data_IF_882418975581
#
_entry.id   IF_882418975581
#
_cell.length_a   1.000
_cell.length_b   1.000
_cell.length_c   1.000
_cell.angle_alpha   90.00
_cell.angle_beta   90.00
_cell.angle_gamma   90.00
#
_symmetry.space_group_name_H-M   'P 1'
#
loop_
_entity.id
_entity.type
_entity.pdbx_description
1 polymer ?
#
# COMPACT_ATOMS: atom_id res chain seq x y z
N UNK A 1 20.12 33.59 -48.42
CA UNK A 1 18.93 32.87 -48.35
C UNK A 1 17.76 33.68 -47.80
N UNK A 2 16.92 33.70 -48.89
CA UNK A 2 16.30 35.04 -48.73
C UNK A 2 15.68 35.19 -47.58
N UNK A 3 15.07 36.90 -47.28
CA UNK A 3 13.88 37.51 -46.14
C UNK A 3 12.88 37.26 -46.87
N UNK A 4 11.46 37.35 -45.72
CA UNK A 4 10.44 38.04 -45.54
C UNK A 4 9.61 38.65 -46.80
N UNK A 5 8.52 38.04 -47.06
CA UNK A 5 7.33 39.07 -46.92
C UNK A 5 5.41 38.54 -46.63
N UNK A 6 4.77 39.29 -46.29
CA UNK A 6 3.69 39.20 -46.18
C UNK A 6 2.29 39.10 -47.42
N UNK A 7 1.73 38.28 -47.28
CA UNK A 7 -0.09 39.44 -47.05
C UNK A 7 -1.02 38.27 -47.02
N UNK A 8 -2.53 38.82 -46.34
CA UNK A 8 -4.00 38.40 -46.95
C UNK A 8 -4.58 38.76 -48.27
N UNK A 9 -5.57 38.26 -48.70
CA UNK A 9 -6.57 38.16 -48.94
C UNK A 9 -7.68 37.55 -49.35
N UNK A 10 -8.97 37.49 -49.03
CA UNK A 10 -10.28 37.00 -49.77
C UNK A 10 -10.77 36.40 -50.18
N UNK A 11 -11.73 35.12 -50.60
CA UNK A 11 -13.09 35.69 -50.98
C UNK A 11 -14.06 34.82 -50.73
N UNK A 12 -15.14 35.27 -50.99
CA UNK A 12 -16.77 34.67 -50.51
C UNK A 12 -17.56 33.55 -51.60
N UNK A 13 -18.27 33.10 -50.86
CA UNK A 13 -19.21 32.35 -51.47
C UNK A 13 -19.71 31.02 -51.11
N UNK A 14 -20.53 30.27 -50.90
CA UNK A 14 -21.98 30.88 -50.97
C UNK A 14 -22.34 29.29 -50.21
N UNK A 15 -23.56 29.57 -49.60
CA UNK A 15 -24.47 28.85 -49.05
C UNK A 15 -25.83 27.90 -49.74
N UNK A 16 -25.69 26.49 -49.77
CA UNK A 16 -26.62 25.63 -49.93
C UNK A 16 -27.13 25.09 -48.79
N UNK A 17 -28.20 24.97 -48.13
CA UNK A 17 -28.89 24.14 -47.47
C UNK A 17 -29.72 22.86 -47.89
N UNK A 18 -29.55 22.07 -47.92
CA UNK A 18 -30.28 21.03 -47.33
C UNK A 18 -30.04 19.39 -46.82
N UNK A 19 -30.72 18.88 -45.31
CA UNK A 19 -30.65 18.05 -44.60
C UNK A 19 -30.02 16.25 -44.89
N UNK A 20 -29.79 15.69 -43.95
CA UNK A 20 -29.96 14.45 -43.59
C UNK A 20 -29.14 14.04 -42.56
N UNK A 21 -30.07 13.56 -41.81
CA UNK A 21 -29.95 13.08 -40.64
C UNK A 21 -28.66 12.23 -39.95
N UNK A 22 -28.24 12.37 -38.55
CA UNK A 22 -28.65 11.80 -37.13
C UNK A 22 -27.90 10.55 -37.20
N UNK A 23 -27.22 10.03 -36.35
CA UNK A 23 -27.18 9.39 -35.35
C UNK A 23 -26.02 9.36 -34.65
N UNK A 24 -25.29 11.01 -33.62
CA UNK A 24 -24.83 11.01 -32.59
C UNK A 24 -25.36 10.42 -31.07
N UNK A 25 -24.85 9.51 -30.79
CA UNK A 25 -24.94 8.97 -29.20
C UNK A 25 -24.50 10.08 -28.55
N UNK A 26 -25.52 11.03 -27.73
CA UNK A 26 -25.15 12.17 -26.85
C UNK A 26 -25.85 11.75 -25.97
N UNK A 27 -24.71 10.93 -24.91
CA UNK A 27 -25.50 10.64 -23.30
C UNK A 27 -26.14 11.85 -22.84
N UNK A 28 -27.73 12.21 -23.10
CA UNK A 28 -28.19 12.90 -22.34
C UNK A 28 -28.32 12.86 -20.91
N UNK A 29 -28.30 14.23 -20.19
CA UNK A 29 -27.94 13.97 -19.08
C UNK A 29 -29.10 14.48 -18.47
N UNK A 30 -30.60 14.06 -18.63
CA UNK A 30 -31.90 14.65 -18.52
C UNK A 30 -32.24 13.41 -18.34
N UNK A 31 -32.73 12.20 -17.56
CA UNK A 31 -33.00 11.08 -16.80
C UNK A 31 -33.10 10.59 -15.27
N UNK A 32 -32.57 11.29 -14.70
CA UNK A 32 -33.10 11.27 -13.22
C UNK A 32 -33.75 12.09 -12.61
N UNK A 33 -35.15 11.59 -12.36
CA UNK A 33 -36.24 12.22 -11.61
C UNK A 33 -34.85 12.60 -9.99
N UNK A 34 -35.13 13.49 -9.19
CA UNK A 34 -35.04 13.96 -7.92
C UNK A 34 -35.42 12.65 -6.99
N UNK A 35 -36.34 11.91 -7.31
CA UNK A 35 -36.54 10.69 -6.67
C UNK A 35 -35.38 8.97 -6.64
N UNK A 36 -34.96 8.96 -8.14
CA UNK A 36 -34.14 8.46 -8.47
C UNK A 36 -32.84 8.56 -7.81
N UNK A 37 -32.59 9.88 -7.85
CA UNK A 37 -31.20 10.48 -7.49
C UNK A 37 -31.04 10.20 -5.97
N UNK A 38 -32.14 10.36 -5.24
CA UNK A 38 -32.23 10.36 -3.75
C UNK A 38 -32.29 8.77 -3.67
N UNK A 39 -32.93 7.78 -4.29
CA UNK A 39 -33.29 6.60 -3.95
C UNK A 39 -31.44 6.10 -4.43
N UNK A 40 -30.78 5.93 -5.18
CA UNK A 40 -29.27 5.85 -5.51
C UNK A 40 -28.36 6.56 -4.60
N UNK A 41 -28.52 7.82 -4.17
CA UNK A 41 -27.68 8.51 -2.98
C UNK A 41 -28.26 7.29 -1.88
N UNK A 42 -29.57 7.05 -1.24
CA UNK A 42 -29.90 6.75 -0.17
C UNK A 42 -29.17 4.86 -0.13
N UNK A 43 -29.29 4.07 -1.41
CA UNK A 43 -28.77 2.78 -1.66
C UNK A 43 -27.19 2.99 -1.89
N UNK A 44 -26.86 4.17 -2.23
CA UNK A 44 -25.39 4.33 -2.25
C UNK A 44 -24.69 4.49 -0.13
N UNK A 45 -25.50 5.20 0.56
CA UNK A 45 -25.65 5.28 1.89
C UNK A 45 -25.88 4.39 2.70
N UNK A 46 -26.77 3.74 2.66
CA UNK A 46 -26.74 2.19 2.76
C UNK A 46 -25.93 1.36 2.17
N UNK A 47 -25.19 1.52 1.10
CA UNK A 47 -24.14 0.42 0.92
C UNK A 47 -22.81 0.68 1.84
N UNK A 48 -22.82 2.26 1.74
CA UNK A 48 -21.16 2.76 2.57
C UNK A 48 -21.73 2.63 3.87
N UNK A 49 -23.20 2.40 4.51
CA UNK A 49 -22.71 2.11 6.28
C UNK A 49 -22.53 0.87 5.95
N UNK A 50 -23.04 -0.05 5.30
CA UNK A 50 -22.78 -1.80 5.51
C UNK A 50 -21.19 -2.02 5.18
N UNK A 51 -21.27 -1.45 4.45
CA UNK A 51 -19.47 -1.83 4.12
C UNK A 51 -18.29 -1.41 5.40
N UNK A 52 -18.98 0.06 5.45
CA UNK A 52 -18.03 0.34 6.83
C UNK A 52 -18.42 -0.06 8.56
N UNK A 53 -19.76 -0.93 8.47
CA UNK A 53 -20.01 -1.82 9.62
C UNK A 53 -19.33 -3.06 8.96
N UNK A 54 -18.52 -3.82 8.13
CA UNK A 54 -18.33 -4.44 8.23
C UNK A 54 -16.76 -4.70 8.09
N UNK A 55 -16.18 -3.53 7.64
CA UNK A 55 -14.63 -3.02 7.82
C UNK A 55 -14.43 -2.93 9.51
N UNK A 56 -15.60 -2.68 9.91
CA UNK A 56 -15.32 -2.58 11.96
C UNK A 56 -15.95 -3.94 12.72
N UNK A 57 -15.99 -4.87 11.99
CA UNK A 57 -16.15 -6.02 12.44
C UNK A 57 -15.08 -6.69 12.68
N UNK A 58 -14.95 -8.13 13.41
CA UNK A 58 -13.60 -8.83 13.27
C UNK A 58 -14.03 -9.76 11.99
N UNK A 59 -12.70 -9.60 11.60
CA UNK A 59 -12.59 -10.23 10.13
C UNK A 59 -11.15 -9.94 9.38
N UNK A 60 -10.69 -11.22 8.42
CA UNK A 60 -9.98 -11.02 8.00
C UNK A 60 -9.34 -10.03 7.44
N UNK A 61 -8.02 -9.81 7.37
CA UNK A 61 -7.63 -8.49 6.82
C UNK A 61 -7.38 -8.76 5.64
N UNK A 62 -7.54 -7.56 4.16
CA UNK A 62 -7.27 -7.75 2.90
C UNK A 62 -6.27 -6.61 2.33
N UNK A 63 -4.87 -7.06 1.92
CA UNK A 63 -3.88 -6.43 2.21
C UNK A 63 -3.14 -6.28 0.66
N UNK A 64 -3.06 -4.92 -0.07
CA UNK A 64 -2.46 -4.71 -1.14
C UNK A 64 -1.38 -3.87 -1.31
N UNK A 65 -0.44 -4.07 -2.08
CA UNK A 65 0.51 -2.99 -2.52
C UNK A 65 0.32 -2.20 -3.83
N UNK A 66 0.59 -0.66 -4.02
CA UNK A 66 0.44 -0.57 -4.90
C UNK A 66 1.69 -0.03 -5.57
N UNK A 67 1.90 -0.56 -6.72
CA UNK A 67 3.34 0.21 -7.59
C UNK A 67 3.11 0.90 -8.60
N UNK A 68 3.65 2.18 -8.46
CA UNK A 68 2.89 2.86 -9.57
C UNK A 68 4.36 3.34 -10.51
N UNK A 69 5.28 2.47 -10.78
CA UNK A 69 6.61 2.64 -11.38
C UNK A 69 5.95 2.69 -12.93
N UNK A 70 5.06 2.60 -13.00
CA UNK A 70 4.74 3.37 -14.98
C UNK A 70 4.44 1.15 -15.51
N UNK A 71 4.88 0.32 -14.80
CA UNK A 71 4.38 -0.85 -15.52
C UNK A 71 3.45 -1.68 -15.39
N UNK A 72 2.31 -1.11 -14.75
CA UNK A 72 0.77 -1.79 -14.78
C UNK A 72 0.17 -0.72 -15.28
N UNK A 73 -1.02 -0.58 -15.71
CA UNK A 73 -2.29 0.23 -16.35
C UNK A 73 -2.53 1.43 -14.87
N UNK A 74 -2.39 2.83 -15.92
CA UNK A 74 -2.76 3.85 -14.93
C UNK A 74 -3.95 3.67 -13.89
N UNK A 75 -4.82 2.84 -14.48
CA UNK A 75 -6.27 3.06 -13.93
C UNK A 75 -6.00 2.30 -12.65
N UNK A 76 -4.80 1.00 -12.77
CA UNK A 76 -4.46 0.36 -11.64
C UNK A 76 -3.75 0.89 -10.23
N UNK A 77 -3.20 1.86 -10.65
CA UNK A 77 -2.45 2.90 -9.34
C UNK A 77 -3.64 4.18 -8.68
N UNK A 78 -4.90 4.20 -9.85
CA UNK A 78 -5.64 5.19 -9.29
C UNK A 78 -6.72 4.11 -8.20
N UNK A 79 -6.86 4.98 -6.71
CA UNK A 79 -7.22 4.81 -5.52
C UNK A 79 -8.42 4.61 -5.43
N UNK A 80 -9.35 5.28 -6.48
CA UNK A 80 -10.55 5.26 -6.74
C UNK A 80 -11.45 3.78 -7.30
N UNK A 81 -10.57 3.15 -8.09
CA UNK A 81 -10.44 1.38 -8.46
C UNK A 81 -10.64 0.37 -7.82
N UNK A 82 -9.84 0.70 -6.89
CA UNK A 82 -9.72 -0.33 -5.51
C UNK A 82 -11.04 -1.25 -5.58
N UNK A 83 -10.53 -2.12 -5.11
CA UNK A 83 -12.22 -3.21 -4.41
C UNK A 83 -12.22 -2.45 -2.89
N UNK A 84 -13.56 -1.87 -2.89
CA UNK A 84 -14.41 -1.59 -1.68
C UNK A 84 -14.05 -2.60 -0.47
N UNK A 85 -13.90 -3.09 -0.52
CA UNK A 85 -13.22 -4.59 0.43
C UNK A 85 -12.03 -4.88 0.63
N UNK A 86 -11.24 -4.25 0.06
CA UNK A 86 -9.85 -3.78 1.06
C UNK A 86 -9.36 -3.06 1.66
N UNK A 87 -8.81 -3.73 3.40
CA UNK A 87 -8.50 -3.31 3.91
C UNK A 87 -7.59 -2.31 4.53
N UNK A 88 -6.44 -2.29 4.12
CA UNK A 88 -4.89 -1.83 4.16
C UNK A 88 -4.04 -2.03 2.80
N UNK A 89 -4.69 -0.57 2.46
CA UNK A 89 -3.23 -0.23 0.90
C UNK A 89 -2.02 0.11 1.39
N UNK A 90 -0.86 -0.39 0.90
CA UNK A 90 0.63 -0.23 1.09
C UNK A 90 1.08 0.59 -0.19
N UNK A 91 1.36 2.28 0.10
CA UNK A 91 1.88 2.73 -1.38
C UNK A 91 3.60 2.26 -1.54
N UNK A 92 3.88 1.47 -2.17
CA UNK A 92 5.21 0.79 -2.29
C UNK A 92 6.22 1.55 -2.95
N UNK A 93 5.95 2.34 -4.66
CA UNK A 93 7.16 3.28 -5.21
C UNK A 93 5.97 3.58 -6.02
N UNK A 94 6.08 4.92 -6.46
CA UNK A 94 5.29 5.82 -6.43
C UNK A 94 3.94 5.82 -6.04
N UNK A 95 2.87 6.71 -6.47
CA UNK A 95 1.39 6.82 -6.03
C UNK A 95 0.58 7.75 -6.55
N UNK A 96 -0.56 7.57 -6.87
CA UNK A 96 -2.04 8.27 -6.97
C UNK A 96 -1.45 10.09 -6.32
N UNK A 97 -0.94 10.74 -6.95
CA UNK A 97 -0.81 12.18 -6.18
C UNK A 97 -2.22 12.91 -6.20
N UNK A 98 -2.76 12.93 -6.75
CA UNK A 98 -4.26 13.14 -6.66
C UNK A 98 -4.96 13.01 -4.58
N UNK A 99 -5.15 14.12 -4.37
CA UNK A 99 -5.71 13.75 -2.60
C UNK A 99 -7.21 13.21 -2.90
N UNK A 100 -8.21 13.92 -3.69
CA UNK A 100 -9.56 13.27 -3.30
C UNK A 100 -9.25 12.00 -3.76
N UNK A 101 -8.75 10.87 -4.64
CA UNK A 101 -8.77 9.61 -5.14
C UNK A 101 -8.55 9.27 -3.65
N UNK A 102 -7.20 9.19 -2.86
CA UNK A 102 -7.11 8.66 -1.52
C UNK A 102 -8.17 9.27 -0.52
N UNK A 103 -8.51 10.28 -0.37
CA UNK A 103 -9.63 10.66 0.51
C UNK A 103 -10.77 9.68 0.24
N UNK A 104 -11.28 9.70 -1.45
CA UNK A 104 -12.18 8.62 -1.86
C UNK A 104 -12.63 7.14 -1.14
N UNK A 105 -11.30 6.36 -1.39
CA UNK A 105 -10.56 5.15 -0.85
C UNK A 105 -10.73 5.22 0.75
N UNK A 106 -10.38 6.06 1.56
CA UNK A 106 -10.58 6.55 2.79
C UNK A 106 -11.78 6.39 3.48
N UNK A 107 -12.64 7.73 2.44
CA UNK A 107 -14.31 7.18 2.97
C UNK A 107 -14.94 5.97 3.11
N UNK A 108 -14.17 5.01 1.96
CA UNK A 108 -15.07 3.42 1.71
C UNK A 108 -14.12 2.63 3.17
N UNK A 109 -13.42 3.34 3.97
CA UNK A 109 -12.98 2.68 5.07
C UNK A 109 -11.31 1.75 4.62
N UNK A 110 -10.80 2.13 3.62
CA UNK A 110 -9.25 1.75 3.17
C UNK A 110 -8.69 2.56 4.15
N UNK A 111 -7.63 1.75 4.87
CA UNK A 111 -6.53 2.46 5.21
C UNK A 111 -5.44 2.63 4.65
N UNK A 112 -4.89 3.44 4.12
CA UNK A 112 -3.34 3.91 3.75
C UNK A 112 -2.15 3.85 4.25
N UNK A 113 -0.97 3.44 4.05
CA UNK A 113 0.01 3.43 4.80
C UNK A 113 1.19 3.35 3.65
N UNK A 114 2.20 4.46 3.99
CA UNK A 114 3.57 4.35 3.03
C UNK A 114 4.57 3.31 3.29
N UNK A 115 4.89 3.06 2.67
CA UNK A 115 6.11 2.11 2.53
C UNK A 115 7.66 2.46 2.58
N UNK A 116 8.48 2.31 3.82
CA UNK A 116 9.97 2.87 3.43
C UNK A 116 10.62 1.80 3.60
N UNK A 117 11.92 1.69 2.95
CA UNK A 117 12.67 0.65 3.21
C UNK A 117 13.91 1.58 4.23
N UNK A 118 14.75 1.18 5.63
CA UNK A 118 15.44 1.50 6.18
C UNK A 118 16.64 1.91 5.28
N UNK A 119 17.08 1.45 4.18
CA UNK A 119 18.05 2.22 3.64
C UNK A 119 18.11 3.93 2.85
N UNK A 120 17.05 4.08 2.39
CA UNK A 120 16.20 5.70 2.67
C UNK A 120 16.53 6.52 3.93
N UNK A 121 16.28 6.07 4.72
CA UNK A 121 16.48 7.08 6.49
C UNK A 121 17.88 7.28 6.64
N UNK A 122 18.14 8.23 7.25
CA UNK A 122 19.20 9.32 7.74
C UNK A 122 19.15 9.45 9.41
N UNK A 123 20.24 9.14 10.01
CA UNK A 123 20.67 9.35 11.48
C UNK A 123 20.65 10.72 11.44
N UNK A 124 20.19 11.09 12.57
CA UNK A 124 19.91 12.86 13.88
C UNK A 124 21.10 13.58 13.43
N UNK A 125 21.66 14.56 12.97
CA UNK A 125 22.63 15.31 12.27
C UNK A 125 23.41 14.78 11.41
N UNK A 126 23.11 13.81 9.94
CA UNK A 126 23.62 13.36 9.54
C UNK A 126 23.81 14.02 8.20
N UNK A 127 24.87 13.98 7.34
CA UNK A 127 24.86 14.72 6.37
C UNK A 127 23.31 15.13 5.21
N UNK A 128 22.27 14.11 5.48
CA UNK A 128 21.16 13.98 4.95
C UNK A 128 20.03 14.57 5.89
N UNK A 129 20.54 14.67 7.48
CA UNK A 129 19.36 15.25 8.28
C UNK A 129 18.98 16.72 7.59
N UNK A 130 17.83 17.00 7.29
CA UNK A 130 17.78 18.24 6.91
C UNK A 130 17.26 19.62 7.99
N UNK A 131 17.90 19.14 9.17
CA UNK A 131 17.99 20.51 10.31
C UNK A 131 19.38 20.37 10.16
N UNK A 132 20.50 20.05 9.28
CA UNK A 132 21.94 20.52 8.96
C UNK A 132 22.00 21.25 8.07
N UNK A 133 20.94 21.24 7.62
CA UNK A 133 20.71 22.57 6.06
C UNK A 133 20.21 23.64 6.86
N UNK A 134 19.74 23.70 7.76
CA UNK A 134 18.71 25.29 8.33
C UNK A 134 19.68 26.12 8.57
N UNK A 135 19.25 27.22 8.88
CA UNK A 135 20.10 28.39 8.72
C UNK A 135 20.13 28.25 10.24
N UNK A 136 21.81 29.26 10.37
CA UNK A 136 21.93 28.62 12.05
C UNK A 136 22.13 27.94 12.77
N UNK A 137 22.20 26.51 11.99
CA UNK A 137 22.39 25.35 12.55
C UNK A 137 24.06 24.99 13.05
N UNK A 138 23.95 24.52 14.34
CA UNK A 138 25.45 24.63 14.83
C UNK A 138 25.22 23.13 15.16
N UNK A 139 26.67 22.30 14.50
CA UNK A 139 26.62 20.78 14.79
C UNK A 139 27.12 20.69 16.09
N UNK A 140 26.23 19.54 16.94
CA UNK A 140 26.68 18.90 17.81
C UNK A 140 28.08 18.58 17.95
N UNK A 141 28.87 19.14 19.28
CA UNK A 141 29.98 18.62 19.38
C UNK A 141 30.27 16.93 19.25
N UNK A 142 31.46 16.09 18.80
CA UNK A 142 31.98 14.93 18.41
C UNK A 142 30.91 14.20 17.46
N UNK A 143 30.23 14.97 16.84
CA UNK A 143 29.19 13.91 16.04
C UNK A 143 29.85 14.44 14.98
N UNK A 144 30.05 13.21 13.63
CA UNK A 144 30.53 13.09 12.38
C UNK A 144 29.51 12.96 11.25
N UNK A 145 29.07 14.09 10.35
CA UNK A 145 27.94 13.85 9.71
C UNK A 145 27.81 12.63 8.99
N UNK A 146 28.58 11.71 8.70
CA UNK A 146 29.05 11.17 7.36
C UNK A 146 29.17 10.30 8.18
N UNK A 147 29.58 9.75 9.22
CA UNK A 147 29.90 8.63 10.35
C UNK A 147 28.74 8.13 11.38
N UNK A 148 27.99 7.11 10.71
CA UNK A 148 27.12 6.23 11.81
C UNK A 148 27.75 5.44 12.99
N UNK A 149 27.10 5.87 13.99
CA UNK A 149 27.72 4.92 15.77
C UNK A 149 26.38 4.46 15.89
N UNK A 150 27.16 3.16 17.08
CA UNK A 150 26.38 2.76 17.51
C UNK A 150 25.33 3.61 18.50
N UNK A 151 25.19 5.00 18.85
CA UNK A 151 24.93 5.84 19.74
C UNK A 151 24.41 6.44 18.85
N UNK A 152 24.09 6.76 17.50
CA UNK A 152 23.25 7.24 16.42
C UNK A 152 21.83 7.04 16.95
N UNK A 153 20.52 8.20 16.73
CA UNK A 153 19.27 8.06 16.76
C UNK A 153 19.30 8.62 16.02
N UNK A 154 17.72 8.34 14.82
CA UNK A 154 16.53 8.54 13.99
C UNK A 154 15.66 9.26 14.21
N UNK A 155 15.65 10.00 15.57
CA UNK A 155 14.28 10.83 16.00
C UNK A 155 13.41 11.85 14.88
N UNK A 156 14.60 12.71 14.08
CA UNK A 156 14.68 13.20 13.18
C UNK A 156 13.90 12.84 11.93
N UNK A 157 14.33 11.59 11.28
CA UNK A 157 13.73 10.89 10.14
C UNK A 157 12.40 10.18 10.68
N UNK A 158 12.26 9.74 11.55
CA UNK A 158 10.75 9.31 12.17
C UNK A 158 9.50 10.34 12.56
N UNK A 159 9.75 11.67 12.95
CA UNK A 159 9.09 12.91 13.09
C UNK A 159 8.68 13.18 11.83
N UNK A 160 9.87 13.27 10.47
CA UNK A 160 9.57 14.22 9.36
C UNK A 160 8.43 12.82 8.43
N UNK A 161 8.95 11.71 8.96
CA UNK A 161 8.18 10.64 8.28
C UNK A 161 6.27 11.11 8.97
N UNK A 162 6.60 11.08 9.99
CA UNK A 162 5.24 10.97 10.73
C UNK A 162 4.78 12.48 10.39
N UNK A 163 5.36 13.23 10.09
CA UNK A 163 4.54 14.62 9.90
C UNK A 163 4.16 14.83 8.24
N UNK A 164 4.58 14.16 7.24
CA UNK A 164 4.83 13.82 5.92
C UNK A 164 3.46 13.11 5.74
N UNK A 165 3.24 12.12 6.46
CA UNK A 165 2.44 10.65 6.04
C UNK A 165 1.16 10.95 6.82
N UNK A 166 1.33 11.23 8.34
CA UNK A 166 0.11 11.88 9.11
C UNK A 166 -0.50 13.35 9.31
N UNK A 167 0.14 14.04 9.26
CA UNK A 167 0.12 14.96 9.45
C UNK A 167 -0.36 16.10 7.86
N UNK A 168 0.58 16.14 6.85
CA UNK A 168 0.43 16.40 5.60
C UNK A 168 -0.68 16.17 4.90
N UNK A 169 -0.42 14.59 4.57
CA UNK A 169 -1.07 13.69 3.47
C UNK A 169 -2.10 13.60 3.95
N UNK A 170 -2.08 13.12 5.58
CA UNK A 170 -3.73 12.20 5.79
C UNK A 170 -3.39 11.00 5.83
N UNK A 171 -2.48 10.17 5.79
CA UNK A 171 -2.54 8.66 5.66
C UNK A 171 -2.90 8.43 6.90
N UNK A 172 -2.70 7.10 7.18
CA UNK A 172 -3.28 6.48 8.45
C UNK A 172 -1.98 6.07 9.00
N UNK A 173 -0.66 5.37 7.97
CA UNK A 173 0.38 4.72 9.16
C UNK A 173 1.42 4.81 8.39
N UNK A 174 2.16 3.62 8.83
CA UNK A 174 3.60 3.30 7.83
C UNK A 174 3.94 1.85 7.73
N UNK A 175 4.50 1.69 6.79
CA UNK A 175 5.12 0.04 6.46
C UNK A 175 6.89 -0.14 6.19
N UNK A 176 7.18 -0.55 7.23
CA UNK A 176 8.77 -0.91 6.99
C UNK A 176 9.39 -2.19 6.57
N UNK A 177 9.76 -2.46 5.43
CA UNK A 177 10.28 -3.14 4.42
C UNK A 177 11.76 -3.57 5.51
N UNK A 178 11.45 -4.67 5.95
CA UNK A 178 12.77 -5.78 7.10
C UNK A 178 12.92 -6.90 6.27
N UNK A 179 14.03 -6.62 5.11
CA UNK A 179 14.36 -7.40 4.64
C UNK A 179 16.03 -7.74 4.72
N UNK A 180 16.70 -8.74 4.24
CA UNK A 180 18.39 -8.75 3.88
C UNK A 180 18.68 -7.43 2.95
N UNK A 181 19.47 -6.85 2.76
CA UNK A 181 19.50 -5.49 1.94
C UNK A 181 19.01 -4.01 2.30
N UNK A 182 17.98 -4.07 2.67
CA UNK A 182 17.14 -3.21 2.98
C UNK A 182 17.82 -2.25 3.73
N UNK A 183 18.80 -2.64 4.82
CA UNK A 183 19.57 -1.77 5.89
C UNK A 183 20.68 -1.34 4.94
N UNK A 184 21.17 -0.16 5.16
CA UNK A 184 22.13 0.44 4.50
C UNK A 184 23.11 1.29 5.42
N UNK A 185 24.28 1.96 5.18
CA UNK A 185 25.16 2.86 5.35
C UNK A 185 24.51 3.92 6.69
N UNK A 186 23.41 4.48 6.81
CA UNK A 186 23.24 5.60 7.33
C UNK A 186 22.50 4.57 8.59
N UNK A 187 21.54 3.41 8.31
CA UNK A 187 20.76 2.67 9.48
C UNK A 187 21.60 1.24 8.95
N UNK A 188 22.64 1.25 9.42
CA UNK A 188 22.77 -0.39 9.53
C UNK A 188 22.08 -1.36 10.16
N UNK A 189 22.49 -2.70 10.06
CA UNK A 189 21.37 -3.69 10.75
C UNK A 189 22.01 -3.78 12.35
N UNK A 190 23.14 -3.21 12.85
CA UNK A 190 23.33 -2.91 14.36
C UNK A 190 22.61 -1.99 15.29
N UNK A 191 21.93 -0.96 13.75
CA UNK A 191 21.15 -0.27 14.44
C UNK A 191 19.75 -0.41 13.97
N UNK A 192 19.53 -1.61 13.47
CA UNK A 192 18.11 -1.66 13.45
C UNK A 192 17.03 -1.55 14.62
N UNK A 193 17.01 -2.03 15.49
CA UNK A 193 16.38 -1.98 16.48
C UNK A 193 16.51 -0.23 17.23
N UNK A 194 17.29 0.41 17.61
CA UNK A 194 16.91 2.33 17.46
C UNK A 194 16.27 2.60 16.43
N UNK A 195 16.61 1.90 15.17
CA UNK A 195 15.59 3.05 13.94
C UNK A 195 14.43 2.68 14.14
N UNK A 196 13.65 1.25 14.48
CA UNK A 196 12.19 1.09 14.47
C UNK A 196 11.76 1.75 15.69
N UNK A 197 12.50 1.74 17.20
CA UNK A 197 12.27 2.00 18.13
C UNK A 197 12.00 3.96 17.90
N UNK A 198 12.84 4.47 17.13
CA UNK A 198 12.58 5.97 16.86
C UNK A 198 11.25 5.76 16.30
N UNK A 199 10.77 5.31 15.26
CA UNK A 199 9.34 4.96 14.38
C UNK A 199 8.35 4.92 15.30
N UNK A 200 8.66 3.93 16.50
CA UNK A 200 7.26 3.49 17.36
C UNK A 200 7.12 4.09 18.33
N UNK A 201 8.04 5.51 18.27
CA UNK A 201 7.39 6.86 19.03
C UNK A 201 5.98 7.37 18.20
N UNK A 202 6.04 7.25 16.81
CA UNK A 202 5.44 8.15 16.70
C UNK A 202 4.08 6.93 15.65
N UNK A 203 4.27 5.73 15.73
CA UNK A 203 3.37 4.90 14.64
C UNK A 203 3.44 3.38 15.82
N UNK A 204 2.46 3.22 15.55
CA UNK A 204 2.03 1.65 15.89
C UNK A 204 1.02 1.87 17.47
N UNK A 205 0.80 0.91 17.89
CA UNK A 205 -0.52 0.91 18.97
C UNK A 205 0.25 1.53 20.64
N UNK A 206 1.53 1.58 20.41
CA UNK A 206 2.29 2.18 21.65
C UNK A 206 3.23 3.74 21.07
N UNK A 207 2.63 4.50 20.33
CA UNK A 207 3.42 5.59 19.93
C UNK A 207 2.78 6.55 21.27
N UNK A 208 3.82 7.83 21.32
CA UNK A 208 4.06 8.62 22.64
C UNK A 208 3.77 9.83 22.20
N UNK A 209 4.26 10.53 20.62
CA UNK A 209 4.33 11.26 20.07
C UNK A 209 3.66 11.60 19.20
N UNK A 210 2.38 11.06 18.89
CA UNK A 210 0.97 10.77 18.10
C UNK A 210 0.19 11.57 18.05
N UNK A 211 -0.86 11.91 17.23
CA UNK A 211 -2.43 12.17 17.20
C UNK A 211 -3.01 10.99 17.08
N UNK A 212 -3.97 11.11 18.31
CA UNK A 212 -4.66 9.75 18.30
C UNK A 212 -6.02 10.38 17.62
N UNK A 213 -6.68 9.84 16.87
CA UNK A 213 -7.95 10.40 16.42
C UNK A 213 -8.81 10.59 17.21
N UNK A 214 -10.28 11.01 16.83
CA UNK A 214 -11.52 10.92 17.57
C UNK A 214 -11.91 9.76 18.23
N UNK A 215 -11.80 8.86 16.92
CA UNK A 215 -12.03 7.17 17.17
C UNK A 215 -11.22 6.29 17.95
N UNK A 216 -10.29 7.03 18.70
CA UNK A 216 -9.05 6.45 19.27
C UNK A 216 -7.92 5.80 18.64
N UNK A 217 -8.13 6.22 17.42
CA UNK A 217 -6.91 5.02 16.91
C UNK A 217 -5.72 6.24 16.65
N UNK A 218 -4.83 4.94 16.53
CA UNK A 218 -3.14 5.54 16.03
C UNK A 218 -2.83 5.33 15.10
N UNK A 219 -1.63 5.84 14.82
CA UNK A 219 -1.19 5.66 13.14
C UNK A 219 -0.36 4.38 13.36
N UNK A 220 -0.89 3.78 11.78
CA UNK A 220 -0.31 2.03 11.74
C UNK A 220 0.84 1.71 11.68
N UNK A 221 1.36 1.08 12.15
CA UNK A 221 3.19 0.61 11.92
C UNK A 221 2.90 -0.65 11.88
N UNK A 222 3.42 -1.09 10.52
CA UNK A 222 3.19 -2.37 9.90
C UNK A 222 5.02 -2.85 10.01
N UNK A 223 4.90 -4.34 10.04
CA UNK A 223 6.50 -4.91 10.22
C UNK A 223 6.41 -5.52 9.09
N UNK A 224 7.06 -5.07 7.91
CA UNK A 224 7.01 -6.33 6.38
C UNK A 224 8.42 -6.78 6.80
N UNK A 225 8.21 -8.49 6.20
CA UNK A 225 9.67 -9.17 5.87
C UNK A 225 9.54 -11.02 5.30
N UNK A 226 10.35 -10.64 5.06
CA UNK A 226 10.42 -12.13 4.72
C UNK A 226 11.35 -13.09 5.55
N UNK A 227 11.80 -12.77 6.71
CA UNK A 227 12.75 -12.99 7.52
C UNK A 227 12.33 -13.88 8.55
N UNK A 228 12.59 -15.18 9.01
CA UNK A 228 12.88 -15.88 10.20
C UNK A 228 14.08 -16.15 10.59
N UNK A 229 14.90 -15.48 10.35
CA UNK A 229 16.45 -15.80 10.97
C UNK A 229 16.61 -15.70 12.28
N UNK A 230 16.42 -16.60 12.71
CA UNK A 230 16.81 -16.93 14.00
C UNK A 230 18.43 -16.39 14.70
N UNK A 231 18.35 -15.51 15.47
CA UNK A 231 20.10 -15.30 15.56
C UNK A 231 20.47 -14.25 14.66
N UNK A 232 20.15 -13.93 14.24
CA UNK A 232 20.66 -12.65 13.21
C UNK A 232 20.43 -11.05 13.37
N UNK A 233 20.76 -10.23 12.79
CA UNK A 233 20.89 -8.80 13.53
C UNK A 233 19.35 -8.55 13.12
N UNK A 234 18.50 -9.11 12.54
CA UNK A 234 17.54 -8.56 11.84
C UNK A 234 16.20 -9.88 12.15
N UNK A 235 16.79 -10.60 12.71
CA UNK A 235 15.92 -12.31 13.14
C UNK A 235 14.68 -11.75 14.11
N UNK A 236 14.08 -12.50 14.19
CA UNK A 236 12.34 -12.31 14.90
C UNK A 236 12.96 -12.37 16.08
N UNK A 237 13.97 -12.87 16.80
CA UNK A 237 14.03 -13.00 18.49
C UNK A 237 14.74 -11.56 18.57
N UNK A 238 15.30 -10.56 17.69
CA UNK A 238 16.11 -9.37 18.15
C UNK A 238 15.43 -8.11 17.51
N UNK A 239 14.65 -8.09 16.28
CA UNK A 239 13.67 -7.50 16.20
C UNK A 239 12.41 -7.32 16.43
N UNK A 240 11.94 -8.35 16.40
CA UNK A 240 10.21 -8.56 16.45
C UNK A 240 9.89 -8.79 17.61
N UNK A 241 10.68 -10.01 18.21
CA UNK A 241 10.18 -10.44 19.61
C UNK A 241 10.15 -9.59 20.95
N UNK A 242 10.73 -8.80 20.94
CA UNK A 242 11.34 -7.78 21.79
C UNK A 242 10.38 -6.69 21.79
N UNK A 243 9.84 -6.15 20.78
CA UNK A 243 9.19 -4.95 19.96
C UNK A 243 8.09 -5.19 19.51
N UNK A 244 7.50 -6.60 19.73
CA UNK A 244 5.89 -6.86 18.96
C UNK A 244 5.17 -6.13 19.16
N UNK A 245 4.84 -5.50 20.62
CA UNK A 245 3.75 -4.39 21.15
C UNK A 245 3.71 -3.02 20.36
N UNK A 246 5.02 -2.93 19.85
CA UNK A 246 4.77 -1.52 18.75
C UNK A 246 4.07 -1.71 17.45
N UNK A 247 4.14 -2.89 17.24
CA UNK A 247 3.44 -3.08 15.53
C UNK A 247 1.58 -3.22 15.28
N UNK A 248 1.12 -3.30 14.39
CA UNK A 248 -0.26 -3.60 14.29
C UNK A 248 -0.43 -4.68 13.52
N UNK A 249 0.22 -4.89 12.48
CA UNK A 249 0.19 -6.27 11.68
C UNK A 249 1.97 -6.41 10.86
N UNK A 250 2.26 -7.55 10.51
CA UNK A 250 2.97 -8.30 10.28
C UNK A 250 2.75 -8.79 8.60
N UNK A 251 3.08 -8.11 7.74
CA UNK A 251 3.24 -7.92 6.65
C UNK A 251 4.37 -9.04 6.07
N UNK A 252 4.11 -10.54 5.86
CA UNK A 252 5.41 -11.76 5.49
C UNK A 252 5.18 -11.61 4.30
N UNK A 253 6.41 -11.56 3.91
CA UNK A 253 6.67 -11.69 2.28
C UNK A 253 6.77 -13.28 1.66
N UNK A 254 5.45 -14.37 2.10
CA UNK A 254 5.82 -15.78 1.92
C UNK A 254 5.53 -16.20 -0.27
N UNK A 255 6.59 -15.50 -0.53
CA UNK A 255 6.55 -15.03 -2.04
C UNK A 255 7.50 -16.88 -2.91
N UNK A 256 6.38 -17.27 -3.33
CA UNK A 256 6.73 -18.96 -4.10
C UNK A 256 7.34 -19.09 -5.40
N UNK A 257 7.05 -18.05 -5.77
CA UNK A 257 7.69 -17.92 -7.12
C UNK A 257 9.02 -17.72 -7.18
N UNK A 258 9.36 -17.86 -8.69
CA UNK A 258 10.97 -17.34 -8.77
C UNK A 258 12.12 -17.96 -8.25
N UNK A 259 13.03 -17.33 -7.59
CA UNK A 259 14.72 -17.01 -6.94
C UNK A 259 14.37 -16.37 -5.67
N UNK A 260 13.26 -16.95 -4.63
CA UNK A 260 12.57 -16.17 -3.65
C UNK A 260 13.28 -17.05 -2.76
N UNK A 261 13.27 -16.59 -1.14
CA UNK A 261 13.41 -17.38 -0.12
C UNK A 261 12.52 -18.14 0.50
N UNK A 262 11.67 -18.56 0.02
CA UNK A 262 10.22 -19.37 0.16
C UNK A 262 9.65 -20.14 -1.33
N UNK A 263 10.73 -20.15 -2.28
CA UNK A 263 10.33 -20.71 -3.37
C UNK A 263 9.53 -22.16 -3.12
N UNK A 264 8.34 -22.68 -3.62
CA UNK A 264 7.71 -24.33 -3.22
C UNK A 264 7.43 -23.89 -1.96
N UNK A 265 7.41 -23.29 -0.89
CA UNK A 265 7.05 -23.81 0.46
C UNK A 265 5.18 -24.00 0.40
N UNK A 266 4.87 -23.13 -0.30
CA UNK A 266 3.49 -22.99 -0.11
C UNK A 266 2.96 -22.82 1.10
N UNK A 267 1.86 -23.07 2.05
CA UNK A 267 1.48 -22.86 2.86
C UNK A 267 1.92 -23.66 4.44
N UNK A 268 2.98 -24.38 4.03
CA UNK A 268 3.76 -25.66 4.61
C UNK A 268 4.29 -25.05 5.70
N UNK A 269 4.93 -23.73 5.70
CA UNK A 269 5.55 -23.38 7.06
C UNK A 269 4.86 -22.04 7.70
N UNK A 270 3.69 -22.22 7.50
CA UNK A 270 2.51 -21.26 8.07
C UNK A 270 2.42 -21.18 9.40
N UNK A 271 2.14 -22.53 9.70
CA UNK A 271 2.44 -22.70 11.29
C UNK A 271 3.13 -22.34 12.33
N UNK A 272 4.17 -22.37 11.62
CA UNK A 272 5.02 -21.70 13.44
C UNK A 272 5.50 -19.87 12.40
N UNK A 273 4.51 -19.86 11.60
CA UNK A 273 4.73 -18.07 11.57
C UNK A 273 3.51 -17.70 12.21
N UNK A 274 2.61 -18.23 12.18
CA UNK A 274 1.04 -17.70 12.90
C UNK A 274 1.57 -18.36 14.37
N UNK A 275 2.28 -18.89 15.17
CA UNK A 275 2.57 -19.09 16.17
C UNK A 275 3.62 -18.27 16.83
N UNK A 276 4.30 -17.70 16.06
CA UNK A 276 4.96 -16.66 16.17
C UNK A 276 4.79 -15.00 16.26
N UNK A 277 3.66 -14.77 15.11
CA UNK A 277 2.57 -13.31 14.99
C UNK A 277 1.65 -13.23 15.01
N UNK A 278 0.98 -14.72 15.57
CA UNK A 278 -0.32 -14.36 15.99
C UNK A 278 -1.59 -13.90 15.01
N UNK A 279 -2.49 -13.06 15.70
CA UNK A 279 -3.50 -12.52 14.26
C UNK A 279 -3.15 -11.45 13.37
N UNK A 280 -1.74 -11.11 13.99
CA UNK A 280 -1.12 -10.21 13.23
C UNK A 280 -0.09 -10.41 11.91
N UNK A 281 -0.40 -11.98 11.95
CA UNK A 281 0.38 -12.27 10.74
C UNK A 281 -0.37 -12.01 9.31
N UNK A 282 0.24 -11.67 7.97
CA UNK A 282 -0.63 -11.45 7.25
C UNK A 282 0.02 -11.88 6.01
N UNK A 283 0.07 -12.93 5.49
CA UNK A 283 0.62 -13.36 4.02
C UNK A 283 0.35 -12.90 2.80
N UNK A 284 1.72 -12.26 1.92
CA UNK A 284 1.66 -11.43 0.73
C UNK A 284 2.29 -12.66 -0.43
N UNK A 285 1.31 -12.75 -1.14
CA UNK A 285 1.82 -13.18 -2.58
C UNK A 285 2.62 -12.21 -3.15
N UNK A 286 3.52 -12.81 -4.38
CA UNK A 286 4.39 -11.71 -5.32
C UNK A 286 3.57 -11.90 -6.64
N UNK A 287 2.72 -10.18 -6.29
CA UNK A 287 1.90 -9.59 -7.34
C UNK A 287 2.46 -9.44 -8.62
N UNK A 288 4.36 -9.43 -9.01
CA UNK A 288 5.00 -9.10 -10.17
C UNK A 288 4.63 -10.82 -11.23
N UNK A 289 4.33 -12.15 -10.63
CA UNK A 289 3.83 -13.03 -10.96
C UNK A 289 2.74 -12.80 -11.56
N UNK A 290 1.51 -11.64 -11.45
CA UNK A 290 0.51 -11.63 -12.32
C UNK A 290 0.69 -11.35 -13.84
N UNK A 291 -0.69 -11.87 -14.76
CA UNK A 291 -0.57 -11.40 -15.86
C UNK A 291 -0.27 -9.68 -16.31
N UNK A 292 0.52 -9.53 -17.24
CA UNK A 292 0.97 -8.23 -17.69
C UNK A 292 -0.42 -7.73 -18.30
N UNK A 293 -0.63 -5.97 -18.56
CA UNK A 293 -1.63 -5.93 -19.44
C UNK A 293 -1.66 -5.71 -20.78
N UNK A 294 -0.45 -6.33 -21.60
CA UNK A 294 0.08 -6.56 -22.75
C UNK A 294 0.24 -8.12 -22.95
N UNK A 295 -0.71 -8.89 -21.92
CA UNK A 295 -0.02 -10.37 -22.03
C UNK A 295 1.45 -10.60 -21.91
N UNK A 296 1.11 -11.69 -21.47
CA UNK A 296 2.22 -12.17 -20.84
C UNK A 296 2.43 -12.57 -19.10
N UNK A 297 3.80 -12.97 -18.95
CA UNK A 297 3.72 -12.93 -17.20
C UNK A 297 5.22 -13.18 -16.72
N UNK A 298 5.79 -12.82 -15.55
CA UNK A 298 7.05 -12.92 -14.99
C UNK A 298 6.91 -14.86 -15.01
N UNK A 299 7.85 -16.17 -14.66
CA UNK A 299 8.36 -17.53 -14.73
C UNK A 299 6.93 -18.05 -15.54
N UNK A 300 7.13 -17.65 -17.08
CA UNK A 300 5.94 -17.88 -17.96
C UNK A 300 6.58 -19.95 -18.11
N UNK A 301 5.54 -20.45 -18.06
CA UNK A 301 4.02 -20.29 -18.69
C UNK A 301 3.28 -20.41 -17.52
N UNK A 302 3.34 -20.29 -15.91
CA UNK A 302 2.58 -20.47 -15.27
C UNK A 302 2.91 -19.51 -14.04
N UNK A 303 3.54 -19.04 -13.67
CA UNK A 303 3.78 -17.49 -12.99
C UNK A 303 2.48 -16.95 -12.16
N UNK A 304 1.73 -16.60 -13.01
CA UNK A 304 0.10 -16.18 -12.69
C UNK A 304 -1.10 -17.25 -12.10
N UNK A 305 -0.79 -18.65 -12.63
CA UNK A 305 -1.61 -19.30 -12.21
C UNK A 305 -1.49 -19.56 -10.87
N UNK A 306 0.17 -19.41 -10.64
CA UNK A 306 0.65 -20.47 -9.46
C UNK A 306 0.52 -19.29 -8.49
N UNK A 307 0.40 -17.77 -8.62
CA UNK A 307 -0.07 -16.87 -7.76
C UNK A 307 -0.84 -16.64 -7.27
N UNK A 308 -1.81 -17.15 -8.63
CA UNK A 308 -3.15 -16.91 -7.72
C UNK A 308 -3.56 -18.24 -6.84
N UNK A 309 -2.99 -19.09 -7.35
CA UNK A 309 -3.50 -20.42 -6.51
C UNK A 309 -3.22 -20.29 -5.19
N UNK A 310 -1.73 -19.70 -5.29
CA UNK A 310 -1.10 -19.61 -3.76
C UNK A 310 -2.16 -18.62 -2.74
N UNK A 311 -2.48 -17.34 -3.36
CA UNK A 311 -2.98 -16.12 -3.02
C UNK A 311 -4.86 -17.34 -2.09
N UNK A 312 -5.18 -17.52 -3.37
CA UNK A 312 -6.38 -18.31 -2.89
C UNK A 312 -6.13 -19.34 -1.08
N UNK A 313 -4.72 -20.28 -1.42
CA UNK A 313 -4.83 -21.46 -1.04
C UNK A 313 -4.24 -20.25 0.84
N UNK A 314 -3.82 -18.90 0.61
CA UNK A 314 -2.95 -18.14 1.41
C UNK A 314 -4.85 -17.47 2.78
N UNK A 315 -5.46 -17.36 1.44
CA UNK A 315 -6.84 -16.83 2.17
C UNK A 315 -7.71 -18.16 2.82
N UNK A 316 -7.77 -19.13 2.46
CA UNK A 316 -8.54 -20.16 2.68
C UNK A 316 -7.42 -20.91 4.22
N UNK A 317 -6.43 -20.60 4.24
CA UNK A 317 -5.27 -21.13 5.21
C UNK A 317 -5.54 -20.16 6.94
N UNK A 318 -5.82 -18.78 5.98
CA UNK A 318 -5.72 -18.15 7.39
C UNK A 318 -6.90 -18.14 8.13
N UNK A 319 -8.17 -18.63 7.27
CA UNK A 319 -9.49 -18.95 7.77
C UNK A 319 -9.44 -19.59 8.84
N UNK A 320 -8.63 -20.75 8.17
CA UNK A 320 -8.99 -22.34 9.01
C UNK A 320 -8.04 -22.00 9.89
N UNK A 321 -6.78 -21.37 10.63
CA UNK A 321 -6.11 -21.46 11.56
C UNK A 321 -5.48 -19.77 11.97
N UNK A 322 -6.37 -19.58 12.15
CA UNK A 322 -6.51 -17.59 12.96
C UNK A 322 -5.46 -17.01 12.89
N UNK A 323 -5.14 -17.02 11.19
CA UNK A 323 -4.57 -15.70 10.62
C UNK A 323 -5.05 -14.68 11.08
N UNK A 324 -3.80 -13.64 10.57
CA UNK A 324 -4.26 -12.02 10.10
C UNK A 324 -5.22 -12.08 9.31
N UNK A 325 -4.85 -12.27 8.06
CA UNK A 325 -5.43 -11.79 6.61
C UNK A 325 -4.18 -12.25 5.28
N UNK A 326 -4.66 -12.17 4.26
CA UNK A 326 -3.76 -12.49 3.27
C UNK A 326 -3.97 -11.53 2.25
N UNK A 327 -2.99 -10.87 1.29
CA UNK A 327 -2.93 -10.21 0.45
C UNK A 327 -1.72 -10.15 -0.77
N UNK A 328 -1.37 -9.42 -1.97
CA UNK A 328 -0.54 -9.53 -2.83
C UNK A 328 0.58 -8.12 -2.30
N UNK A 329 1.87 -8.56 -2.93
CA UNK A 329 2.74 -7.68 -3.36
C UNK A 329 2.55 -6.86 -4.73
N UNK A 330 2.51 -6.17 -5.23
CA UNK A 330 1.62 -5.16 -6.64
C UNK A 330 0.66 -5.64 -7.23
N UNK A 331 -0.44 -5.67 -6.20
CA UNK A 331 -1.74 -5.60 -6.47
C UNK A 331 -2.39 -5.08 -7.36
N UNK A 332 -1.87 -3.99 -7.50
CA UNK A 332 -1.86 -3.04 -8.92
C UNK A 332 -2.03 -4.01 -10.39
N UNK A 333 -1.39 -4.99 -10.47
CA UNK A 333 -1.22 -6.14 -11.39
C UNK A 333 -2.44 -7.11 -11.64
N UNK A 334 -2.96 -7.39 -10.60
CA UNK A 334 -4.38 -8.15 -10.87
C UNK A 334 -5.72 -7.52 -10.96
N UNK A 335 -5.56 -5.96 -11.45
CA UNK A 335 -6.39 -4.94 -12.63
C UNK A 335 -6.61 -5.34 -13.39
N UNK A 336 -5.38 -6.70 -14.50
CA UNK A 336 -5.11 -7.14 -15.60
C UNK A 336 -6.33 -8.42 -15.45
N UNK A 337 -6.87 -9.00 -14.48
CA UNK A 337 -8.25 -9.94 -14.65
C UNK A 337 -9.36 -9.05 -14.95
N UNK A 338 -10.38 -10.00 -14.86
CA UNK A 338 -11.57 -10.13 -15.45
C UNK A 338 -12.59 -11.21 -14.53
N UNK A 339 -13.32 -10.14 -14.13
CA UNK A 339 -13.45 -9.02 -13.69
C UNK A 339 -12.43 -8.21 -13.10
N UNK A 340 -12.04 -6.67 -12.97
CA UNK A 340 -11.10 -5.85 -12.18
C UNK A 340 -10.63 -6.68 -11.12
N UNK A 341 -10.04 -6.50 -10.60
CA UNK A 341 -9.43 -7.55 -8.98
C UNK A 341 -9.72 -8.82 -8.67
N UNK A 342 -9.72 -9.34 -9.96
CA UNK A 342 -10.69 -11.01 -9.32
C UNK A 342 -10.05 -11.51 -8.14
N UNK A 343 -8.75 -11.90 -8.38
CA UNK A 343 -7.95 -12.67 -7.16
C UNK A 343 -8.03 -12.39 -6.06
N UNK A 344 -7.83 -10.63 -5.63
CA UNK A 344 -8.00 -10.30 -4.57
C UNK A 344 -9.30 -10.20 -3.78
N UNK A 345 -10.79 -10.26 -4.61
CA UNK A 345 -11.72 -10.22 -4.43
C UNK A 345 -12.00 -11.05 -3.81
N UNK A 346 -11.91 -12.59 -5.01
CA UNK A 346 -11.66 -14.11 -4.66
C UNK A 346 -11.62 -14.64 -2.90
N UNK A 347 -10.40 -13.93 -2.74
CA UNK A 347 -9.47 -14.32 -1.46
C UNK A 347 -10.46 -14.03 -0.65
N UNK A 348 -10.94 -12.24 -0.67
CA UNK A 348 -11.26 -11.43 0.57
C UNK A 348 -12.91 -12.28 0.85
N UNK A 349 -13.73 -12.78 -0.24
CA UNK A 349 -14.45 -14.10 -0.17
C UNK A 349 -14.44 -15.32 0.85
N UNK A 350 -13.23 -15.71 -0.02
CA UNK A 350 -12.66 -16.91 1.10
C UNK A 350 -12.14 -16.97 2.45
N UNK A 351 -11.45 -15.88 2.46
CA UNK A 351 -11.42 -15.48 3.75
C UNK A 351 -12.66 -14.75 5.00
N UNK A 352 -13.53 -14.11 4.19
CA UNK A 352 -14.56 -13.57 4.91
C UNK A 352 -16.13 -14.00 4.27
N UNK A 353 -16.56 -15.05 4.20
CA UNK A 353 -17.69 -15.78 3.39
C UNK A 353 -18.70 -15.22 3.83
N UNK A 354 -19.94 -14.43 3.13
CA UNK A 354 -20.72 -13.84 3.17
C UNK A 354 -21.72 -14.97 4.01
N UNK A 355 -21.76 -14.82 5.32
CA UNK A 355 -23.04 -15.15 5.83
C UNK A 355 -24.45 -14.97 5.44
N UNK A 356 -24.84 -16.18 4.87
CA UNK A 356 -26.13 -16.25 4.31
C UNK A 356 -27.63 -15.98 5.77
N UNK A 357 -27.62 -14.93 6.16
CA UNK A 357 -28.92 -14.82 7.21
C UNK A 357 -29.92 -16.22 7.23
N UNK A 358 -30.03 -17.00 8.15
CA UNK A 358 -31.13 -17.90 8.26
C UNK A 358 -31.92 -17.47 8.75
#
# INVERSE_FOLDING_TARGET
>A
MNQTIHKYSFCIGLLVFVTGLLFSFTYDKSGLSAKDSKSLAADSASYLKQLLKYKASDHLLAVGYVVADGNDPEASTNLLNLPDSLDILSLFVGYDPNPDHWKAAQKKGIKIVRTIAPNSAYFDHSAKDPITKTSGYVRPAGIDPNVVKSTSTYDHYARDKYMEYIVQNKWDGLDVDIETGMFGAEVPTYNAAKFLSALAKYFGPNCTSCTIKPDGKKPLFIYDTDVIFAGRNIGYDVLYAPFKSNYDHVYFQSYTGGNRAWRGSGTQDFLPIVKAYGSKFIALVNGDQYIYSKGGQDSAPDGDAKTVASLLSYAQWMKDNNGGGAGAYRMSRDYNHKPVFKNIREAIQIMNPETKSK
#
